data_IF_013283962077
#
_entry.id   IF_013283962077
#
_cell.length_a   1.000
_cell.length_b   1.000
_cell.length_c   1.000
_cell.angle_alpha   90.00
_cell.angle_beta   90.00
_cell.angle_gamma   90.00
#
_symmetry.space_group_name_H-M   'P 1'
#
loop_
_entity.id
_entity.type
_entity.pdbx_description
1 polymer ?
#
# COMPACT_ATOMS: atom_id res chain seq x y z
N UNK A 1 16.44 -14.87 -20.65
CA UNK A 1 14.99 -15.03 -20.52
C UNK A 1 15.02 -15.50 -19.06
N UNK A 2 14.64 -15.35 -17.96
CA UNK A 2 14.57 -16.28 -16.38
C UNK A 2 13.99 -17.15 -16.72
N UNK A 3 14.03 -18.25 -16.20
CA UNK A 3 13.16 -19.30 -15.63
C UNK A 3 13.41 -20.06 -14.71
N UNK A 4 12.19 -21.24 -14.80
CA UNK A 4 11.88 -22.39 -13.67
C UNK A 4 11.88 -23.40 -14.25
N UNK A 5 12.52 -24.61 -13.90
CA UNK A 5 12.76 -25.68 -14.50
C UNK A 5 12.33 -25.86 -16.07
N UNK A 6 13.08 -24.99 -16.94
CA UNK A 6 13.11 -24.87 -18.04
C UNK A 6 11.73 -23.68 -18.99
N UNK A 7 11.27 -23.78 -18.00
CA UNK A 7 9.67 -22.97 -18.34
C UNK A 7 9.94 -21.40 -18.23
N UNK A 8 9.98 -20.72 -18.87
CA UNK A 8 9.83 -19.14 -18.58
C UNK A 8 8.81 -18.71 -17.61
N UNK A 9 9.23 -17.83 -16.46
CA UNK A 9 8.59 -17.19 -15.36
C UNK A 9 7.81 -16.19 -15.50
N UNK A 10 6.85 -15.20 -15.13
CA UNK A 10 6.24 -14.23 -14.70
C UNK A 10 6.84 -13.54 -14.02
N UNK A 11 7.67 -12.41 -14.54
CA UNK A 11 8.29 -11.34 -13.82
C UNK A 11 7.87 -10.03 -14.02
N UNK A 12 7.18 -9.87 -12.63
CA UNK A 12 6.92 -8.24 -12.21
C UNK A 12 7.73 -7.74 -11.88
N UNK A 13 7.62 -6.27 -12.15
CA UNK A 13 8.78 -5.07 -11.81
C UNK A 13 7.78 -4.05 -11.04
N UNK A 14 8.20 -3.25 -10.00
CA UNK A 14 7.66 -2.01 -9.37
C UNK A 14 8.98 -0.94 -9.09
N UNK A 15 8.43 -0.01 -8.43
CA UNK A 15 9.55 0.61 -8.26
C UNK A 15 9.90 0.94 -6.84
N UNK A 16 9.48 0.05 -5.97
CA UNK A 16 9.39 0.57 -4.37
C UNK A 16 8.89 -0.97 -4.04
N UNK A 17 9.70 -1.71 -3.01
CA UNK A 17 8.86 -2.67 -2.01
C UNK A 17 8.73 -2.11 -0.40
N UNK A 18 9.31 -0.76 -0.19
CA UNK A 18 9.27 -0.09 0.90
C UNK A 18 10.17 -0.83 1.98
N UNK A 19 11.37 -1.93 1.50
CA UNK A 19 12.02 -2.61 2.48
C UNK A 19 11.77 -4.19 1.98
N UNK A 20 10.78 -4.53 1.93
CA UNK A 20 10.28 -6.02 2.13
C UNK A 20 9.49 -6.63 0.60
N UNK A 21 10.00 -7.32 -0.50
CA UNK A 21 8.72 -7.54 -1.76
C UNK A 21 7.77 -8.09 -0.98
N UNK A 22 6.23 -8.32 -1.78
CA UNK A 22 5.49 -8.73 -1.24
C UNK A 22 5.03 -10.14 -2.14
N UNK A 23 4.79 -10.92 -1.06
CA UNK A 23 4.34 -12.52 -2.12
C UNK A 23 2.74 -11.94 -2.86
N UNK A 24 3.57 -13.12 -4.24
CA UNK A 24 2.04 -12.72 -5.03
C UNK A 24 0.83 -13.12 -4.79
N UNK A 25 0.56 -13.97 -3.38
CA UNK A 25 -0.70 -14.42 -2.92
C UNK A 25 -1.25 -13.21 -2.07
N UNK A 26 -0.46 -12.34 -1.57
CA UNK A 26 -0.99 -11.13 -0.62
C UNK A 26 -1.44 -9.76 -1.75
N UNK A 27 -1.10 -10.28 -3.03
CA UNK A 27 -1.32 -8.89 -4.02
C UNK A 27 -2.39 -9.36 -4.88
N UNK A 28 -2.34 -10.79 -5.32
CA UNK A 28 -3.82 -10.88 -6.42
C UNK A 28 -4.41 -12.33 -6.28
N UNK A 29 -3.93 -13.14 -5.17
CA UNK A 29 -4.30 -14.33 -4.56
C UNK A 29 -3.70 -15.42 -5.16
N UNK A 30 -3.24 -15.32 -6.19
CA UNK A 30 -2.50 -16.83 -7.04
C UNK A 30 -0.97 -16.81 -6.04
N UNK A 31 -0.70 -18.19 -5.72
CA UNK A 31 0.54 -18.55 -5.31
C UNK A 31 1.35 -19.42 -6.07
N UNK A 32 2.79 -18.78 -6.55
CA UNK A 32 3.84 -19.34 -7.34
C UNK A 32 4.87 -19.26 -6.48
N UNK A 33 5.42 -20.09 -6.00
CA UNK A 33 6.95 -21.14 -5.27
C UNK A 33 7.81 -19.76 -5.47
N UNK A 34 8.07 -19.48 -6.70
CA UNK A 34 9.10 -18.28 -6.84
C UNK A 34 8.91 -16.83 -6.91
N UNK A 35 8.00 -16.19 -6.05
CA UNK A 35 7.12 -15.02 -6.32
C UNK A 35 7.10 -14.90 -4.68
N UNK A 36 8.01 -14.94 -3.63
CA UNK A 36 7.98 -14.93 -2.06
C UNK A 36 8.33 -13.59 -2.25
N UNK A 37 8.28 -13.16 -0.67
CA UNK A 37 8.37 -11.65 -0.58
C UNK A 37 10.15 -12.28 0.32
N UNK A 38 11.14 -11.00 -0.21
CA UNK A 38 12.27 -11.22 0.41
C UNK A 38 12.94 -9.74 0.31
N UNK A 39 13.62 -9.16 1.60
CA UNK A 39 13.87 -8.00 1.83
C UNK A 39 14.75 -7.52 0.55
N UNK A 40 14.37 -6.28 0.60
CA UNK A 40 15.03 -5.67 -0.30
C UNK A 40 15.35 -3.80 0.43
N UNK A 41 16.39 -3.79 1.01
CA UNK A 41 16.79 -2.66 2.01
C UNK A 41 17.10 -1.19 0.75
N UNK A 42 17.46 -1.68 -0.15
CA UNK A 42 17.73 -0.82 -1.26
C UNK A 42 16.54 0.18 -2.10
N UNK A 43 15.44 -0.38 -2.00
CA UNK A 43 14.24 0.86 -2.27
C UNK A 43 13.92 1.90 -1.29
N UNK A 44 14.36 1.33 0.09
CA UNK A 44 14.17 2.32 1.44
C UNK A 44 15.55 3.34 1.19
N UNK A 45 15.91 3.44 0.32
CA UNK A 45 17.48 4.02 0.63
C UNK A 45 17.05 5.29 -0.13
N UNK A 46 16.98 6.75 0.16
CA UNK A 46 17.05 8.08 -0.21
C UNK A 46 17.93 7.91 -1.43
N UNK A 47 18.92 7.95 -1.40
CA UNK A 47 20.30 7.97 -2.04
C UNK A 47 20.20 7.72 -3.54
N UNK A 48 19.44 6.24 -3.52
CA UNK A 48 19.29 4.75 -4.45
C UNK A 48 17.89 5.55 -5.05
N UNK A 49 16.67 5.92 -4.29
CA UNK A 49 15.87 5.92 -4.69
C UNK A 49 15.13 6.81 -4.07
N UNK A 50 15.18 7.85 -4.66
CA UNK A 50 14.75 9.14 -4.04
C UNK A 50 13.53 9.88 -4.46
N UNK A 51 12.85 9.59 -5.27
CA UNK A 51 11.42 9.56 -5.37
C UNK A 51 10.59 8.65 -4.45
N UNK A 52 10.89 7.26 -4.53
CA UNK A 52 9.66 6.47 -3.57
C UNK A 52 10.14 5.95 -2.26
N UNK A 53 11.51 6.16 -2.10
CA UNK A 53 12.09 5.84 -0.81
C UNK A 53 11.13 6.34 0.89
N UNK A 54 11.08 7.48 0.06
CA UNK A 54 9.93 8.15 1.31
C UNK A 54 8.65 9.53 0.42
N UNK A 55 7.78 8.97 0.76
CA UNK A 55 6.71 10.03 -0.01
C UNK A 55 5.50 10.64 0.80
N UNK A 56 4.85 11.75 0.60
CA UNK A 56 3.71 12.30 1.20
C UNK A 56 2.72 12.53 0.08
N UNK A 57 1.79 12.13 0.01
CA UNK A 57 0.28 12.26 -0.72
C UNK A 57 -0.90 12.92 -0.22
N UNK A 58 -0.95 13.83 -0.84
CA UNK A 58 -2.51 14.86 -0.20
C UNK A 58 -3.76 14.06 -1.34
N UNK A 59 -4.70 13.61 -0.55
CA UNK A 59 -6.12 12.98 -1.26
C UNK A 59 -6.86 13.97 -0.88
N UNK A 60 -7.21 14.48 -2.37
CA UNK A 60 -8.31 15.78 -2.36
C UNK A 60 -10.13 14.71 -1.99
N UNK A 61 -10.77 15.50 -0.94
CA UNK A 61 -12.05 14.70 -0.43
C UNK A 61 -12.75 14.15 -1.87
N UNK A 62 -12.86 14.91 -2.99
CA UNK A 62 -13.35 14.77 -4.15
C UNK A 62 -12.96 13.10 -4.57
N UNK A 63 -11.55 12.90 -4.62
CA UNK A 63 -10.93 11.77 -4.61
C UNK A 63 -11.25 10.56 -4.08
N UNK A 64 -11.25 10.81 -2.75
CA UNK A 64 -11.76 9.92 -1.62
C UNK A 64 -13.21 9.47 -1.88
N UNK A 65 -14.27 10.03 -1.85
CA UNK A 65 -15.19 9.78 -2.01
C UNK A 65 -15.74 9.43 -3.86
N UNK A 66 -15.07 9.56 -4.85
CA UNK A 66 -15.05 8.58 -6.21
C UNK A 66 -14.42 7.27 -5.80
N UNK A 67 -13.30 7.20 -5.44
CA UNK A 67 -12.89 5.98 -4.84
C UNK A 67 -13.59 4.72 -3.94
N UNK A 68 -14.19 5.28 -3.10
CA UNK A 68 -15.16 4.87 -2.08
C UNK A 68 -16.50 4.41 -2.50
N UNK A 69 -16.86 5.06 -3.71
CA UNK A 69 -18.23 4.90 -4.55
C UNK A 69 -19.15 6.20 -3.14
N UNK A 70 -18.77 6.76 -2.34
CA UNK A 70 -19.49 7.57 -1.83
C UNK A 70 -19.25 8.60 -1.77
N UNK A 71 -20.62 9.42 -1.15
CA UNK A 71 -21.10 10.94 -1.43
C UNK A 71 -19.94 11.80 -1.19
N UNK A 72 -19.41 11.39 0.54
CA UNK A 72 -18.58 12.34 1.03
C UNK A 72 -17.19 11.02 1.82
N UNK A 73 -16.59 11.38 2.26
CA UNK A 73 -15.55 10.78 3.17
C UNK A 73 -15.44 11.13 4.63
N UNK A 74 -16.28 10.60 5.84
CA UNK A 74 -16.10 11.77 7.10
C UNK A 74 -15.12 11.24 7.90
N UNK A 75 -14.71 10.24 7.58
CA UNK A 75 -13.70 9.22 7.98
C UNK A 75 -13.06 8.40 7.34
N UNK A 76 -11.87 7.68 7.64
CA UNK A 76 -11.60 6.20 7.09
C UNK A 76 -10.40 5.99 8.22
N UNK A 77 -10.68 4.06 7.95
CA UNK A 77 -9.44 3.15 8.85
C UNK A 77 -8.59 2.22 8.32
N UNK A 78 -7.40 2.30 8.33
CA UNK A 78 -6.37 1.06 7.76
C UNK A 78 -7.17 -0.15 8.86
N UNK A 79 -7.34 -1.26 7.87
CA UNK A 79 -8.43 -2.05 9.11
C UNK A 79 -7.48 -3.35 9.25
N UNK A 80 -6.86 -3.84 8.11
CA UNK A 80 -5.77 -4.60 8.02
C UNK A 80 -4.31 -4.41 6.95
N UNK A 81 -3.65 -5.05 7.70
CA UNK A 81 -1.81 -4.74 6.92
C UNK A 81 -1.29 -6.43 6.47
N UNK A 82 -0.90 -6.32 5.83
CA UNK A 82 -0.24 -7.70 4.91
C UNK A 82 0.79 -8.44 5.99
N UNK A 83 1.50 -9.53 5.86
CA UNK A 83 2.81 -10.45 6.80
C UNK A 83 3.65 -9.01 6.49
N UNK A 84 3.72 -8.26 5.04
CA UNK A 84 5.25 -8.03 4.90
C UNK A 84 4.22 -5.99 5.17
N UNK A 85 3.10 -5.99 5.77
CA UNK A 85 3.14 -4.43 6.52
C UNK A 85 2.19 -3.82 5.39
N UNK A 86 2.21 -3.92 3.78
CA UNK A 86 1.21 -3.20 2.97
C UNK A 86 0.12 -3.10 3.67
N UNK A 87 -1.28 -2.28 3.53
CA UNK A 87 -2.38 -1.95 3.82
C UNK A 87 -3.48 -2.99 3.05
N UNK A 88 -3.79 -4.34 3.79
CA UNK A 88 -4.14 -4.87 3.25
C UNK A 88 -6.06 -5.26 3.18
N UNK A 89 -6.49 -4.17 3.74
CA UNK A 89 -8.16 -3.50 3.83
C UNK A 89 -8.18 -2.09 4.10
N UNK A 90 -8.85 -1.17 3.84
CA UNK A 90 -9.16 0.37 4.18
C UNK A 90 -11.19 0.20 4.14
N UNK A 91 -11.48 0.86 5.16
CA UNK A 91 -12.76 1.29 5.19
C UNK A 91 -13.21 2.65 5.44
N UNK A 92 -13.88 3.29 4.37
CA UNK A 92 -14.14 4.63 4.81
C UNK A 92 -15.96 4.80 5.11
N UNK A 93 -16.03 5.75 5.83
CA UNK A 93 -17.47 6.17 6.19
C UNK A 93 -18.07 7.26 5.44
N UNK A 94 -18.92 7.62 5.11
CA UNK A 94 -20.27 8.80 4.83
C UNK A 94 -21.06 9.19 6.12
N UNK A 95 -21.03 10.81 5.47
CA UNK A 95 -21.95 11.52 6.83
C UNK A 95 -23.21 10.81 6.82
N UNK A 96 -23.73 9.33 5.75
CA UNK A 96 -24.96 9.04 5.68
C UNK A 96 -24.74 7.87 6.79
N UNK A 97 -23.35 7.55 7.27
CA UNK A 97 -23.20 6.11 8.26
C UNK A 97 -22.84 5.12 7.47
N UNK A 98 -23.25 5.61 5.77
CA UNK A 98 -22.38 3.97 4.72
C UNK A 98 -21.24 4.17 4.97
N UNK A 99 -20.59 2.82 4.99
CA UNK A 99 -19.23 2.29 5.00
C UNK A 99 -19.03 0.96 3.85
N UNK A 100 -17.76 1.43 2.80
CA UNK A 100 -17.26 0.99 2.44
C UNK A 100 -16.11 0.52 2.56
N UNK A 101 -15.44 -0.75 2.28
CA UNK A 101 -14.37 -1.76 2.64
C UNK A 101 -13.89 -1.77 1.20
N UNK A 102 -12.39 -1.63 0.55
CA UNK A 102 -12.15 -2.14 -0.32
C UNK A 102 -10.69 -2.41 0.07
N UNK A 103 -10.27 -3.34 -1.16
CA UNK A 103 -8.51 -3.58 -0.81
C UNK A 103 -7.46 -2.69 -1.11
N UNK A 104 -6.34 -2.56 -0.31
CA UNK A 104 -5.41 -2.23 -0.51
C UNK A 104 -5.05 -1.55 -1.87
N UNK A 105 -4.84 -2.31 -2.83
CA UNK A 105 -4.68 -2.14 -4.44
C UNK A 105 -5.62 -1.50 -4.89
N UNK A 106 -6.99 -1.91 -4.73
CA UNK A 106 -8.19 -1.24 -5.01
C UNK A 106 -7.81 0.40 -5.10
N UNK A 107 -7.93 0.75 -3.41
CA UNK A 107 -7.28 1.94 -2.92
C UNK A 107 -6.34 2.82 -3.34
N UNK A 108 -5.16 2.11 -3.45
CA UNK A 108 -4.17 2.68 -4.06
C UNK A 108 -4.23 2.95 -5.90
N UNK A 109 -4.96 2.35 -6.70
CA UNK A 109 -5.18 2.50 -7.90
C UNK A 109 -6.24 3.80 -7.92
N UNK A 110 -7.18 3.85 -6.70
CA UNK A 110 -7.71 4.86 -6.92
C UNK A 110 -7.29 6.12 -7.03
N UNK A 111 -6.50 6.18 -5.87
CA UNK A 111 -5.81 7.55 -5.43
C UNK A 111 -4.89 7.77 -6.03
N UNK A 112 -4.43 7.19 -6.86
CA UNK A 112 -2.63 7.09 -7.04
C UNK A 112 -1.76 7.13 -6.96
N UNK A 113 -1.64 6.34 -5.73
CA UNK A 113 -0.53 6.13 -4.62
C UNK A 113 0.62 5.41 -5.44
N UNK A 114 1.61 5.45 -4.76
CA UNK A 114 3.46 4.97 -5.07
C UNK A 114 3.39 3.25 -4.99
N UNK A 115 2.56 3.21 -3.62
CA UNK A 115 2.73 1.71 -2.85
C UNK A 115 1.39 1.94 -2.30
N UNK A 116 1.20 -0.01 -1.72
CA UNK A 116 0.18 0.17 -0.81
C UNK A 116 1.05 0.15 0.81
N UNK A 117 2.25 0.70 1.11
CA UNK A 117 2.99 0.45 1.88
C UNK A 117 2.44 2.07 2.19
N UNK A 118 1.70 2.43 3.07
CA UNK A 118 1.41 3.86 3.42
C UNK A 118 1.20 3.89 5.24
N UNK A 119 0.70 4.69 6.05
CA UNK A 119 0.21 4.55 7.01
C UNK A 119 -0.14 6.24 7.22
N UNK A 120 -1.67 6.04 8.09
CA UNK A 120 -2.80 6.92 8.49
C UNK A 120 -1.24 8.39 9.49
N UNK A 121 -1.26 9.78 9.47
CA UNK A 121 -0.59 10.38 10.73
C UNK A 121 -0.81 9.38 12.23
N UNK A 122 -1.99 9.32 12.40
CA UNK A 122 -2.41 8.58 14.07
C UNK A 122 -1.57 7.52 13.88
N UNK A 123 -1.21 6.52 13.15
CA UNK A 123 -0.26 5.48 13.21
C UNK A 123 1.29 5.61 13.95
N UNK A 124 1.70 6.75 13.37
CA UNK A 124 2.88 7.36 13.17
C UNK A 124 3.82 6.78 14.30
N UNK A 125 2.75 7.39 15.55
CA UNK A 125 3.47 7.13 17.12
C UNK A 125 3.69 5.50 17.48
N UNK A 126 2.78 4.91 16.89
CA UNK A 126 3.00 3.55 17.48
C UNK A 126 4.29 2.78 16.73
N UNK A 127 4.22 2.82 15.31
CA UNK A 127 5.37 2.58 14.47
C UNK A 127 6.84 2.58 14.92
N UNK A 128 6.71 3.98 14.96
CA UNK A 128 8.22 4.19 15.74
C UNK A 128 8.59 4.01 16.49
N UNK A 129 7.62 3.24 17.87
CA UNK A 129 7.70 2.24 19.24
C UNK A 129 8.21 1.05 18.84
N UNK A 130 7.59 0.22 17.87
CA UNK A 130 7.17 -0.86 17.72
C UNK A 130 7.47 -2.05 16.62
N UNK A 131 8.01 -0.86 15.27
CA UNK A 131 8.28 -1.80 14.53
C UNK A 131 9.36 -0.95 12.99
N UNK A 132 9.27 -1.03 12.15
CA UNK A 132 10.92 -0.03 11.14
C UNK A 132 9.80 0.92 10.56
N UNK A 133 10.48 2.08 10.57
CA UNK A 133 9.02 3.20 10.58
C UNK A 133 8.92 2.93 9.02
N UNK A 134 7.32 2.83 8.99
CA UNK A 134 6.76 3.24 7.18
C UNK A 134 6.95 4.96 7.21
N UNK A 135 7.39 5.20 6.03
CA UNK A 135 7.94 6.46 6.09
C UNK A 135 6.98 7.09 4.81
N UNK A 136 5.89 5.98 4.57
CA UNK A 136 5.13 6.80 3.22
C UNK A 136 3.57 7.32 4.34
N UNK A 137 3.17 8.28 3.95
CA UNK A 137 1.60 8.92 4.68
C UNK A 137 0.29 9.15 3.92
N UNK A 138 -0.34 8.77 4.00
CA UNK A 138 -1.42 9.10 2.93
C UNK A 138 -2.15 10.36 4.41
N UNK A 139 -2.65 11.45 3.62
CA UNK A 139 -3.38 12.35 4.47
C UNK A 139 -4.16 12.90 3.13
N UNK A 140 -5.62 13.04 3.67
CA UNK A 140 -6.86 13.11 3.06
C UNK A 140 -7.12 14.67 3.50
N UNK A 141 -8.04 15.02 2.46
CA UNK A 141 -7.62 16.59 2.29
C UNK A 141 -9.52 16.95 2.46
N UNK A 142 -9.68 17.88 3.50
CA UNK A 142 -11.16 17.85 3.89
C UNK A 142 -11.59 19.06 2.45
#
# INVERSE_FOLDING_TARGET
>A
TVTLNGSPINAFYFSSSAGVTQNIKDVWGSEFSYLQGVPDTWSTNIALNPRYALWVRRVPQATMSKTFGLTDVISYSIDSRTVTGSVASITAISSSGKKVTLSGEIFRAGVKLPSTWFQDPSESIWIRIFGPSIRNYLLAEN
#
